data_IF_956312073068
#
_entry.id   IF_956312073068
#
_cell.length_a   1.000
_cell.length_b   1.000
_cell.length_c   1.000
_cell.angle_alpha   90.00
_cell.angle_beta   90.00
_cell.angle_gamma   90.00
#
_symmetry.space_group_name_H-M   'P 1'
#
loop_
_entity.id
_entity.type
_entity.pdbx_description
1 polymer ?
#
# COMPACT_ATOMS: atom_id res chain seq x y z
N UNK A 1 0.97 26.17 28.60
CA UNK A 1 -0.33 25.53 27.90
C UNK A 1 -0.16 24.64 27.14
N UNK A 2 0.71 25.24 25.95
CA UNK A 2 1.54 24.12 25.01
C UNK A 2 2.36 22.96 25.08
N UNK A 3 2.81 22.84 26.11
CA UNK A 3 3.85 21.90 26.20
C UNK A 3 2.64 20.80 26.71
N UNK A 4 1.63 20.96 27.75
CA UNK A 4 0.95 19.64 28.27
C UNK A 4 0.13 19.15 26.78
N UNK A 5 -0.64 20.14 25.91
CA UNK A 5 -1.08 19.19 24.94
C UNK A 5 0.18 18.55 23.73
N UNK A 6 1.23 18.69 23.64
CA UNK A 6 2.17 18.21 23.28
C UNK A 6 2.82 16.31 23.94
N UNK A 7 2.33 16.58 25.43
CA UNK A 7 2.56 15.53 26.25
C UNK A 7 1.56 15.03 25.88
N UNK A 8 0.33 15.35 26.04
CA UNK A 8 -1.06 14.57 25.74
C UNK A 8 -0.75 13.96 24.14
N UNK A 9 -0.50 14.83 23.27
CA UNK A 9 -0.69 14.13 21.69
C UNK A 9 0.28 12.73 22.42
N UNK A 10 1.73 13.22 22.67
CA UNK A 10 2.52 12.01 22.52
C UNK A 10 1.97 10.39 23.18
N UNK A 11 1.54 10.78 24.43
CA UNK A 11 0.93 9.68 25.23
C UNK A 11 -0.49 8.89 24.75
N UNK A 12 -1.31 9.57 23.70
CA UNK A 12 -2.34 9.04 23.37
C UNK A 12 -1.87 8.50 21.96
N UNK A 13 -0.79 8.69 21.34
CA UNK A 13 0.00 8.26 20.22
C UNK A 13 0.57 6.97 20.32
N UNK A 14 1.60 6.98 21.85
CA UNK A 14 2.05 6.14 22.54
C UNK A 14 0.90 5.07 22.81
N UNK A 15 -0.36 5.18 22.97
CA UNK A 15 -1.41 4.11 23.90
C UNK A 15 -2.03 3.20 22.21
N UNK A 16 -2.15 4.39 21.17
CA UNK A 16 -2.28 3.86 20.02
C UNK A 16 -1.17 2.77 19.11
N UNK A 17 0.14 3.18 19.53
CA UNK A 17 1.15 2.29 18.87
C UNK A 17 0.92 1.09 19.97
N UNK A 18 1.31 1.15 20.95
CA UNK A 18 1.07 -0.13 22.04
C UNK A 18 -0.13 -1.33 21.90
N UNK A 19 -1.62 -0.59 21.62
CA UNK A 19 -2.58 -1.19 21.74
C UNK A 19 -2.34 -2.57 20.59
N UNK A 20 -2.67 -3.62 21.01
CA UNK A 20 -2.42 -4.97 20.32
C UNK A 20 -4.27 -5.21 19.88
N UNK A 21 -5.17 -4.74 20.70
CA UNK A 21 -6.41 -4.80 20.59
C UNK A 21 -7.22 -3.77 19.78
N UNK A 22 -8.69 -4.08 19.12
CA UNK A 22 -9.27 -2.77 18.31
C UNK A 22 -9.46 -1.61 18.88
N UNK A 23 -8.14 -0.73 18.45
CA UNK A 23 -8.57 0.77 18.91
C UNK A 23 -9.92 1.50 19.00
N UNK A 24 -10.16 1.93 19.95
CA UNK A 24 -11.88 2.26 20.25
C UNK A 24 -11.70 4.05 19.20
N UNK A 25 -12.87 3.97 18.28
CA UNK A 25 -13.18 5.02 17.59
C UNK A 25 -13.51 5.94 18.30
N UNK A 26 -13.63 6.00 19.39
CA UNK A 26 -13.89 7.05 20.27
C UNK A 26 -12.08 7.75 20.53
N UNK A 27 -10.94 7.02 20.93
CA UNK A 27 -9.53 7.39 21.04
C UNK A 27 -9.06 7.45 19.99
N UNK A 28 -9.44 7.13 18.59
CA UNK A 28 -9.11 8.02 17.57
C UNK A 28 -9.41 8.74 16.87
N UNK A 29 -10.87 9.29 17.12
CA UNK A 29 -11.19 10.82 17.31
C UNK A 29 -10.72 11.54 17.87
N UNK A 30 -10.81 11.56 19.42
CA UNK A 30 -9.75 12.20 20.50
C UNK A 30 -8.53 12.61 20.15
N UNK A 31 -7.87 11.86 19.53
CA UNK A 31 -6.45 11.54 19.14
C UNK A 31 -6.38 12.70 18.25
N UNK A 32 -7.22 13.21 17.56
CA UNK A 32 -7.60 14.24 15.74
C UNK A 32 -8.03 15.04 16.45
N UNK A 33 -8.81 15.26 17.45
CA UNK A 33 -9.28 16.75 17.53
C UNK A 33 -8.12 16.90 19.05
N UNK A 34 -7.59 16.12 19.54
CA UNK A 34 -6.00 17.52 20.38
C UNK A 34 -5.34 17.49 19.01
N UNK A 35 -4.96 17.33 17.72
CA UNK A 35 -4.02 17.40 16.57
C UNK A 35 -4.75 18.90 16.27
N UNK A 36 -6.43 18.72 16.03
CA UNK A 36 -7.09 20.12 15.59
C UNK A 36 -6.48 21.25 16.75
N UNK A 37 -6.65 20.89 17.67
CA UNK A 37 -5.98 21.94 18.74
C UNK A 37 -4.62 22.51 18.87
N UNK A 38 -3.63 21.80 18.67
CA UNK A 38 -2.20 22.12 18.77
C UNK A 38 -2.05 22.83 17.08
N UNK A 39 -3.07 22.48 16.29
CA UNK A 39 -2.76 23.21 14.94
C UNK A 39 -3.42 25.13 15.37
N UNK A 40 -4.60 24.82 16.00
CA UNK A 40 -5.02 26.34 16.68
C UNK A 40 -3.62 26.89 17.43
N UNK A 41 -2.99 26.25 18.20
CA UNK A 41 -2.12 27.21 19.12
C UNK A 41 -0.56 27.25 18.09
N UNK A 42 -0.58 26.43 17.02
CA UNK A 42 1.02 26.06 16.52
C UNK A 42 1.54 27.59 16.26
N UNK A 43 0.75 28.66 16.35
CA UNK A 43 1.62 30.16 15.83
C UNK A 43 2.04 30.31 17.08
N UNK A 44 2.26 30.15 18.00
CA UNK A 44 2.51 30.23 19.55
C UNK A 44 4.08 29.58 19.81
N UNK A 45 4.26 28.58 19.18
CA UNK A 45 5.01 27.48 19.47
C UNK A 45 6.81 28.00 19.06
N UNK A 46 7.56 28.10 19.82
CA UNK A 46 9.00 28.23 19.42
C UNK A 46 9.47 26.84 18.75
N UNK A 47 10.78 26.52 18.18
CA UNK A 47 11.02 25.73 17.44
C UNK A 47 11.70 24.93 17.93
N UNK A 48 11.81 24.39 19.23
CA UNK A 48 11.60 23.31 19.77
C UNK A 48 10.12 22.27 20.12
N UNK A 49 9.41 22.92 20.13
CA UNK A 49 8.44 22.50 20.04
C UNK A 49 7.41 22.33 18.67
N UNK A 50 7.63 22.98 17.69
CA UNK A 50 7.58 22.59 16.89
C UNK A 50 7.98 21.41 15.80
N UNK A 51 9.80 21.16 16.17
CA UNK A 51 10.22 20.09 15.78
C UNK A 51 9.97 18.84 16.26
N UNK A 52 9.32 18.73 17.96
CA UNK A 52 9.10 18.19 18.22
C UNK A 52 7.58 17.31 17.74
N UNK A 53 6.23 18.61 17.53
CA UNK A 53 5.63 17.95 16.52
C UNK A 53 5.87 17.61 15.51
N UNK A 54 6.89 18.22 14.45
CA UNK A 54 7.06 17.14 13.29
C UNK A 54 7.39 15.57 13.69
N UNK A 55 8.20 15.30 14.55
CA UNK A 55 8.72 14.13 14.98
C UNK A 55 7.11 13.13 15.03
N UNK A 56 6.21 13.92 16.23
CA UNK A 56 5.14 13.03 16.51
C UNK A 56 4.35 13.04 14.91
N UNK A 57 3.77 13.87 14.03
CA UNK A 57 3.17 14.26 12.96
C UNK A 57 3.88 12.87 12.28
N UNK A 58 5.06 13.14 12.33
CA UNK A 58 5.76 11.68 11.52
C UNK A 58 5.56 10.41 11.79
N UNK A 59 5.56 10.14 13.41
CA UNK A 59 4.09 8.93 13.34
C UNK A 59 3.08 8.62 13.45
N UNK A 60 2.17 9.68 13.38
CA UNK A 60 0.51 9.76 13.08
C UNK A 60 0.66 9.32 11.59
N UNK A 61 1.52 10.08 10.87
CA UNK A 61 1.44 9.25 9.14
C UNK A 61 1.26 7.52 9.34
N UNK A 62 2.54 7.66 9.74
CA UNK A 62 2.67 5.66 9.91
C UNK A 62 1.65 4.84 10.13
N UNK A 63 0.70 5.53 10.91
CA UNK A 63 -0.16 5.05 12.05
C UNK A 63 -1.66 5.44 11.11
N UNK A 64 -1.34 6.36 10.04
CA UNK A 64 -2.36 6.62 9.26
C UNK A 64 -3.31 5.77 8.58
N UNK A 65 -3.00 4.61 7.93
CA UNK A 65 -3.39 3.37 7.49
C UNK A 65 -4.46 2.82 8.20
N UNK A 66 -3.72 2.79 9.67
CA UNK A 66 -4.74 1.61 10.89
C UNK A 66 -5.82 2.75 11.51
N UNK A 67 -5.44 4.21 11.51
CA UNK A 67 -6.44 4.96 11.49
C UNK A 67 -7.57 5.14 10.40
N UNK A 68 -7.51 5.28 9.53
CA UNK A 68 -8.57 4.78 8.52
C UNK A 68 -9.28 3.55 8.05
N UNK A 69 -8.34 2.34 9.16
CA UNK A 69 -9.17 1.11 8.68
C UNK A 69 -9.94 1.07 10.00
N UNK A 70 -9.95 1.87 11.26
CA UNK A 70 -11.02 1.76 12.10
C UNK A 70 -11.69 3.00 12.04
N UNK A 71 -11.48 4.57 11.46
CA UNK A 71 -12.06 5.55 11.66
C UNK A 71 -12.67 5.79 10.71
N UNK A 72 -14.11 6.03 10.30
CA UNK A 72 -14.74 6.47 8.90
C UNK A 72 -14.78 8.00 8.51
N UNK A 73 -13.25 8.69 8.79
CA UNK A 73 -12.78 9.32 8.06
C UNK A 73 -13.51 10.54 7.11
N UNK A 74 -14.56 9.74 6.07
CA UNK A 74 -15.08 10.14 4.85
C UNK A 74 -16.28 10.93 6.09
N UNK A 75 -17.08 10.50 7.02
CA UNK A 75 -18.21 10.43 7.77
C UNK A 75 -17.62 11.72 8.77
N UNK A 76 -17.09 11.43 9.31
CA UNK A 76 -15.85 12.46 10.66
C UNK A 76 -15.59 13.67 9.44
N UNK A 77 -15.61 13.88 8.28
CA UNK A 77 -15.16 15.25 7.60
C UNK A 77 -16.88 16.28 7.27
N UNK A 78 -17.61 15.04 7.49
CA UNK A 78 -19.00 15.94 7.20
C UNK A 78 -19.70 16.58 8.47
N UNK A 79 -19.03 15.66 9.55
CA UNK A 79 -19.01 16.20 10.86
C UNK A 79 -18.50 17.64 11.34
N UNK A 80 -16.97 17.35 11.56
CA UNK A 80 -15.84 18.24 11.89
C UNK A 80 -16.01 19.33 10.61
N UNK A 81 -16.18 19.24 9.30
CA UNK A 81 -15.54 20.52 7.95
C UNK A 81 -14.52 20.89 8.17
N UNK A 82 -13.36 20.14 8.57
CA UNK A 82 -11.81 20.36 8.52
C UNK A 82 -11.34 21.48 7.45
N UNK A 83 -10.62 22.36 8.05
CA UNK A 83 -9.85 23.22 7.37
C UNK A 83 -8.79 22.22 5.84
N UNK A 84 -8.96 22.60 4.77
CA UNK A 84 -8.13 22.10 3.88
C UNK A 84 -6.64 21.83 4.12
N UNK A 85 -6.11 22.88 5.01
CA UNK A 85 -4.83 22.61 5.41
C UNK A 85 -4.59 21.22 6.61
N UNK A 86 -5.57 20.94 7.19
CA UNK A 86 -5.33 20.04 8.30
C UNK A 86 -5.46 18.13 7.58
N UNK A 87 -4.17 18.07 7.02
CA UNK A 87 -4.53 16.78 5.99
C UNK A 87 -4.35 15.71 7.00
N UNK A 88 -4.63 15.55 8.46
CA UNK A 88 -4.75 14.13 9.52
C UNK A 88 -5.88 13.87 9.31
N UNK A 89 -7.05 14.76 8.86
CA UNK A 89 -8.54 14.13 8.23
C UNK A 89 -8.66 13.79 6.76
N UNK A 90 -7.50 12.84 5.92
CA UNK A 90 -7.45 12.90 4.64
C UNK A 90 -6.67 11.60 4.36
N UNK A 91 -6.47 10.56 5.91
CA UNK A 91 -5.80 9.51 5.28
C UNK A 91 -6.82 8.40 4.67
N UNK A 92 -6.11 7.63 3.89
CA UNK A 92 -6.75 6.50 3.04
C UNK A 92 -6.42 5.45 3.49
N UNK A 93 -7.37 4.23 4.03
CA UNK A 93 -7.18 3.18 4.07
C UNK A 93 -6.47 2.66 3.13
N UNK A 94 -5.29 1.78 3.46
CA UNK A 94 -3.76 1.37 2.61
C UNK A 94 -5.00 0.46 1.70
N UNK A 95 -4.96 1.08 0.47
CA UNK A 95 -5.05 0.22 -0.72
C UNK A 95 -4.33 -0.95 -0.75
N UNK A 96 -4.69 -2.34 -0.87
CA UNK A 96 -4.23 -3.25 -0.76
C UNK A 96 -2.54 -3.43 -0.89
N UNK A 97 -1.86 -3.69 0.01
CA UNK A 97 -0.51 -3.77 -0.01
C UNK A 97 0.21 -4.23 -1.87
N UNK A 98 0.02 -5.68 -2.10
CA UNK A 98 -0.64 -6.02 -3.08
C UNK A 98 -0.69 -5.46 -4.43
N UNK A 99 -1.38 -4.58 -4.65
CA UNK A 99 -1.64 -3.46 -5.70
C UNK A 99 -0.31 -2.64 -6.19
N UNK A 100 0.46 -2.80 -5.00
CA UNK A 100 1.71 -1.95 -5.44
C UNK A 100 2.81 -2.77 -6.05
N UNK A 101 2.65 -4.41 -5.40
CA UNK A 101 3.77 -4.94 -6.27
C UNK A 101 3.17 -6.01 -8.38
N UNK A 102 1.38 -5.56 -7.86
CA UNK A 102 1.06 -6.34 -9.03
C UNK A 102 1.35 -6.00 -10.19
N UNK A 103 1.71 -4.71 -10.97
CA UNK A 103 2.63 -4.61 -11.68
C UNK A 103 3.78 -5.45 -12.12
N UNK A 104 4.75 -5.36 -11.12
CA UNK A 104 6.09 -6.22 -11.02
C UNK A 104 5.57 -7.62 -11.31
N UNK A 105 4.54 -8.33 -10.75
CA UNK A 105 4.31 -9.09 -10.82
C UNK A 105 3.65 -9.90 -12.30
N UNK A 106 2.82 -8.87 -12.63
CA UNK A 106 1.93 -8.96 -14.79
C UNK A 106 3.14 -8.86 -15.28
N UNK A 107 4.27 -7.95 -14.68
CA UNK A 107 5.38 -7.76 -15.68
C UNK A 107 5.98 -9.03 -16.09
N UNK A 108 6.71 -9.91 -14.56
CA UNK A 108 7.17 -11.46 -14.48
C UNK A 108 6.00 -12.42 -15.60
N UNK A 109 5.10 -12.34 -15.52
CA UNK A 109 4.17 -13.82 -15.11
C UNK A 109 3.97 -13.32 -16.82
N UNK A 110 3.93 -12.58 -17.50
CA UNK A 110 3.79 -12.09 -19.30
C UNK A 110 4.61 -12.59 -20.18
N UNK A 111 6.01 -12.32 -19.86
CA UNK A 111 7.03 -13.24 -20.39
C UNK A 111 6.88 -14.30 -20.32
N UNK A 112 6.59 -15.16 -19.17
CA UNK A 112 6.54 -16.31 -18.50
C UNK A 112 5.81 -17.36 -19.17
N UNK A 113 4.49 -16.82 -19.50
CA UNK A 113 3.56 -17.45 -20.07
C UNK A 113 4.12 -17.35 -21.98
N UNK A 114 4.69 -16.28 -22.25
CA UNK A 114 4.83 -15.94 -23.65
C UNK A 114 5.63 -16.80 -24.15
N UNK A 115 7.12 -16.94 -23.29
CA UNK A 115 7.87 -17.90 -23.50
C UNK A 115 7.45 -19.27 -23.23
N UNK A 116 6.68 -20.13 -22.22
CA UNK A 116 6.04 -21.53 -22.03
C UNK A 116 5.18 -21.78 -23.13
N UNK A 117 4.08 -20.67 -24.00
CA UNK A 117 3.52 -20.49 -25.29
C UNK A 117 4.45 -21.35 -26.76
N UNK A 118 5.37 -20.30 -26.81
CA UNK A 118 6.79 -20.50 -27.74
C UNK A 118 7.43 -21.81 -27.96
N UNK A 119 7.49 -21.95 -26.56
CA UNK A 119 8.10 -23.74 -26.32
C UNK A 119 7.42 -24.73 -26.92
N UNK A 120 5.89 -24.47 -26.80
CA UNK A 120 4.91 -25.16 -26.78
C UNK A 120 4.37 -25.92 -28.40
N UNK A 121 4.34 -24.31 -28.53
CA UNK A 121 4.56 -24.30 -30.31
C UNK A 121 5.52 -25.01 -31.36
N UNK A 122 6.61 -24.54 -30.62
CA UNK A 122 8.16 -25.35 -31.25
C UNK A 122 8.29 -26.54 -30.91
N UNK A 123 8.19 -27.12 -29.62
CA UNK A 123 7.71 -28.74 -29.62
C UNK A 123 6.54 -29.21 -30.61
N UNK A 124 5.74 -28.98 -30.58
CA UNK A 124 4.40 -29.60 -31.45
C UNK A 124 4.94 -29.13 -33.15
N UNK A 125 5.45 -27.93 -32.91
CA UNK A 125 6.12 -28.22 -35.02
C UNK A 125 7.25 -29.11 -35.06
N UNK A 126 8.12 -29.39 -33.93
CA UNK A 126 9.08 -30.32 -33.97
C UNK A 126 8.61 -31.53 -34.49
N UNK A 127 7.75 -32.11 -34.02
CA UNK A 127 6.67 -33.33 -33.60
C UNK A 127 6.26 -33.44 -35.01
N UNK A 128 5.52 -32.38 -35.64
CA UNK A 128 4.75 -32.57 -36.72
C UNK A 128 6.37 -32.73 -37.98
N UNK A 129 7.16 -32.06 -38.09
CA UNK A 129 8.19 -31.84 -39.04
C UNK A 129 9.29 -33.14 -38.54
N UNK A 130 9.66 -33.63 -37.45
CA UNK A 130 10.17 -34.54 -37.54
C UNK A 130 9.53 -36.13 -38.08
N UNK A 131 8.50 -36.20 -38.09
CA UNK A 131 7.66 -36.98 -39.13
C UNK A 131 7.56 -37.06 -40.42
N UNK A 132 7.69 -35.79 -40.79
CA UNK A 132 8.21 -35.85 -42.70
C UNK A 132 9.64 -36.24 -42.67
N UNK A 133 10.75 -36.08 -42.24
CA UNK A 133 11.68 -36.40 -42.24
C UNK A 133 11.96 -37.82 -42.36
N UNK A 134 11.45 -38.57 -41.44
CA UNK A 134 11.55 -39.80 -41.63
C UNK A 134 9.90 -40.65 -42.74
N UNK A 135 9.50 -39.97 -43.20
CA UNK A 135 8.88 -40.50 -44.17
C UNK A 135 9.47 -40.63 -45.64
N UNK A 136 10.30 -39.10 -45.82
CA UNK A 136 11.53 -39.16 -46.61
C UNK A 136 12.33 -39.65 -47.06
N UNK A 137 12.89 -40.59 -46.01
CA UNK A 137 13.86 -41.56 -45.48
C UNK A 137 13.57 -42.90 -45.84
N UNK A 138 12.57 -42.93 -45.45
CA UNK A 138 11.74 -44.36 -46.20
C UNK A 138 11.16 -44.19 -47.66
N UNK A 139 11.11 -43.21 -48.38
CA UNK A 139 10.64 -42.84 -49.47
C UNK A 139 12.23 -42.99 -50.81
N UNK A 140 13.41 -42.64 -49.99
CA UNK A 140 14.84 -42.82 -50.84
C UNK A 140 14.82 -44.66 -50.99
N UNK A 141 14.18 -45.28 -49.86
CA UNK A 141 14.44 -46.68 -50.03
C UNK A 141 13.55 -47.47 -51.53
N UNK A 142 13.07 -46.62 -51.66
CA UNK A 142 11.75 -47.62 -52.52
C UNK A 142 12.63 -47.45 -54.22
N UNK A 143 13.79 -46.70 -54.30
CA UNK A 143 14.05 -46.24 -55.67
C UNK A 143 15.70 -47.00 -55.73
N UNK A 144 16.09 -48.65 -55.54
CA UNK A 144 17.08 -48.90 -56.28
C UNK A 144 16.27 -50.40 -56.44
N UNK A 145 16.38 -50.77 -57.77
CA UNK A 145 15.79 -52.10 -58.50
C UNK A 145 15.82 -53.25 -57.76
#
# INVERSE_FOLDING_TARGET
MSLALLEQYAMKLIDLETAVDPVLEEQLFDLLLVRDRIECLRKDYDAANLQKLLHLDQRLQQQGTRIAQFLNLPNCRTTVKPTEDAWWWWFEPAGDWRDRYDWLWSALCVPMMATSGALLLDLSGRFLSGGIDTFGALMWSVKVY
#
